data_IF_729140289445
#
_entry.id   IF_729140289445
#
_cell.length_a   1.000
_cell.length_b   1.000
_cell.length_c   1.000
_cell.angle_alpha   90.00
_cell.angle_beta   90.00
_cell.angle_gamma   90.00
#
_symmetry.space_group_name_H-M   'P 1'
#
loop_
_entity.id
_entity.type
_entity.pdbx_description
1 polymer ?
#
# COMPACT_ATOMS: atom_id res chain seq x y z
N UNK A 1 4.01 7.36 -23.65
CA UNK A 1 4.53 8.31 -23.02
C UNK A 1 4.41 9.38 -23.21
N UNK A 2 3.77 9.93 -21.44
CA UNK A 2 3.59 10.98 -21.01
C UNK A 2 5.04 11.71 -21.01
N UNK A 3 5.35 13.12 -21.63
CA UNK A 3 7.21 13.37 -21.58
C UNK A 3 8.10 12.95 -21.06
N UNK A 4 8.92 12.00 -21.14
CA UNK A 4 10.10 11.46 -20.15
C UNK A 4 10.93 12.51 -19.33
N UNK A 5 11.46 13.64 -19.52
CA UNK A 5 12.15 14.70 -19.62
C UNK A 5 11.76 15.14 -17.98
N UNK A 6 10.15 14.47 -17.93
CA UNK A 6 9.82 15.44 -16.46
C UNK A 6 10.42 14.55 -15.39
N UNK A 7 10.26 12.50 -15.71
CA UNK A 7 10.77 12.07 -15.15
C UNK A 7 12.29 11.86 -15.02
N UNK A 8 12.95 11.69 -15.87
CA UNK A 8 14.35 11.99 -15.71
C UNK A 8 14.70 13.15 -14.43
N UNK A 9 14.26 14.91 -14.97
CA UNK A 9 14.45 15.79 -14.10
C UNK A 9 14.16 15.32 -12.68
N UNK A 10 13.00 14.87 -12.49
CA UNK A 10 12.69 14.44 -11.12
C UNK A 10 14.06 13.49 -10.42
N UNK A 11 13.87 12.34 -11.44
CA UNK A 11 15.33 11.05 -11.19
C UNK A 11 16.41 11.81 -10.45
N UNK A 12 17.25 13.21 -11.38
CA UNK A 12 18.09 13.99 -11.42
C UNK A 12 17.97 14.75 -9.38
N UNK A 13 16.78 14.98 -9.30
CA UNK A 13 16.76 15.65 -7.74
C UNK A 13 17.23 14.71 -6.05
N UNK A 14 17.21 13.63 -7.11
CA UNK A 14 16.90 12.49 -5.80
C UNK A 14 18.13 11.81 -5.58
N UNK A 15 18.71 11.41 -6.87
CA UNK A 15 19.54 10.21 -7.14
C UNK A 15 20.67 10.40 -8.40
N UNK A 16 21.97 10.75 -8.04
CA UNK A 16 22.73 10.97 -9.33
C UNK A 16 22.44 9.23 -10.02
N UNK A 17 22.63 9.63 -11.41
CA UNK A 17 22.54 8.15 -12.09
C UNK A 17 23.30 8.95 -13.44
N UNK A 18 24.39 7.39 -13.84
CA UNK A 18 25.34 7.48 -14.82
C UNK A 18 24.62 7.34 -16.43
N UNK A 19 23.61 6.99 -16.32
CA UNK A 19 22.90 6.56 -17.53
C UNK A 19 21.70 6.33 -17.10
N UNK A 20 20.68 6.57 -18.11
CA UNK A 20 19.14 5.73 -18.22
C UNK A 20 19.07 5.30 -19.45
N UNK A 21 18.01 4.38 -19.96
CA UNK A 21 17.35 3.87 -20.76
C UNK A 21 15.50 3.86 -20.98
N UNK A 22 15.56 4.49 -22.28
CA UNK A 22 13.72 4.02 -22.38
C UNK A 22 13.70 3.54 -23.01
N UNK A 23 12.51 2.97 -22.23
CA UNK A 23 11.70 1.65 -22.85
C UNK A 23 10.27 2.02 -23.07
N UNK A 24 9.53 1.14 -23.96
CA UNK A 24 7.90 1.63 -24.74
C UNK A 24 6.78 1.56 -23.28
N UNK A 25 7.30 0.90 -21.90
CA UNK A 25 6.67 0.94 -20.68
C UNK A 25 6.75 1.47 -19.11
N UNK A 26 8.90 1.69 -19.73
CA UNK A 26 9.76 2.40 -18.30
C UNK A 26 10.91 2.77 -18.60
N UNK A 27 11.12 3.46 -17.60
CA UNK A 27 12.37 4.09 -17.87
C UNK A 27 13.43 3.58 -16.71
N UNK A 28 15.01 3.22 -16.97
CA UNK A 28 15.47 2.63 -16.23
C UNK A 28 17.01 3.18 -15.98
N UNK A 29 17.51 3.38 -14.62
CA UNK A 29 18.55 4.72 -14.46
C UNK A 29 19.48 3.99 -13.41
N UNK A 30 20.45 3.87 -14.44
CA UNK A 30 21.95 3.04 -13.63
C UNK A 30 22.38 4.05 -12.22
N UNK A 31 22.02 4.16 -10.71
CA UNK A 31 22.33 4.76 -10.07
C UNK A 31 23.13 4.36 -9.40
N UNK A 32 23.88 4.94 -8.14
CA UNK A 32 24.54 5.08 -7.12
C UNK A 32 23.59 3.75 -5.75
N UNK A 33 24.80 2.77 -5.50
CA UNK A 33 24.07 2.13 -4.60
C UNK A 33 23.78 2.81 -3.29
N UNK A 34 24.72 3.59 -3.07
CA UNK A 34 24.84 4.60 -1.67
C UNK A 34 23.65 5.45 -1.90
N UNK A 35 22.34 5.22 -1.94
CA UNK A 35 20.82 6.45 -1.63
C UNK A 35 20.76 6.33 -0.03
N UNK A 36 20.30 7.41 0.35
CA UNK A 36 19.69 7.10 1.48
C UNK A 36 18.32 6.52 1.34
N UNK A 37 18.12 5.80 2.56
CA UNK A 37 16.28 5.41 2.37
C UNK A 37 15.46 6.12 1.96
N UNK A 38 15.50 7.53 2.88
CA UNK A 38 14.27 8.36 2.92
C UNK A 38 14.35 9.21 1.34
N UNK A 39 15.41 9.23 0.94
CA UNK A 39 15.34 9.67 -0.27
C UNK A 39 14.25 9.04 -1.10
N UNK A 40 14.74 7.49 -1.10
CA UNK A 40 13.70 6.61 -2.33
C UNK A 40 12.23 6.95 -1.61
N UNK A 41 11.72 6.69 -0.39
CA UNK A 41 10.61 7.12 -0.16
C UNK A 41 9.54 8.48 -0.75
N UNK A 42 10.44 9.45 -0.65
CA UNK A 42 10.14 10.69 -0.56
C UNK A 42 9.50 10.79 -2.42
N UNK A 43 11.15 10.06 -3.16
CA UNK A 43 10.62 9.98 -4.32
C UNK A 43 9.49 9.00 -4.78
N UNK A 44 9.72 8.34 -4.76
CA UNK A 44 7.99 7.30 -4.53
C UNK A 44 7.07 8.20 -4.85
N UNK A 45 6.58 8.87 -3.48
CA UNK A 45 5.81 9.83 -3.00
C UNK A 45 5.54 10.92 -4.58
N UNK A 46 6.29 11.35 -4.89
CA UNK A 46 6.25 12.29 -6.06
C UNK A 46 6.26 11.55 -7.48
N UNK A 47 6.47 10.52 -7.79
CA UNK A 47 5.96 9.73 -8.81
C UNK A 47 4.98 9.24 -8.90
N UNK A 48 4.64 8.90 -7.50
CA UNK A 48 2.57 8.56 -7.46
C UNK A 48 1.74 9.98 -7.51
N UNK A 49 2.14 10.85 -7.51
CA UNK A 49 1.51 12.16 -8.19
C UNK A 49 1.36 12.40 -9.05
N UNK A 50 2.12 12.00 -10.13
CA UNK A 50 2.38 11.95 -11.60
C UNK A 50 2.11 10.55 -12.28
N UNK A 51 1.62 9.63 -11.49
CA UNK A 51 1.03 8.85 -12.05
C UNK A 51 2.29 7.52 -12.57
N UNK A 52 3.41 7.37 -11.92
CA UNK A 52 4.62 6.74 -11.52
C UNK A 52 4.65 5.83 -10.70
N UNK A 53 5.30 4.57 -10.25
CA UNK A 53 6.00 4.21 -9.80
C UNK A 53 7.44 4.00 -9.62
N UNK A 54 8.73 3.75 -8.64
CA UNK A 54 9.60 3.01 -9.24
C UNK A 54 10.25 1.51 -8.04
N UNK A 55 11.01 0.85 -8.66
CA UNK A 55 11.19 0.10 -7.99
C UNK A 55 13.15 0.18 -8.18
N UNK A 56 13.93 -0.49 -7.04
CA UNK A 56 14.95 -0.88 -7.32
C UNK A 56 15.12 -2.26 -7.49
N UNK A 57 16.17 -2.50 -8.84
CA UNK A 57 16.73 -3.68 -8.59
C UNK A 57 18.30 -3.63 -8.69
N UNK A 58 18.71 -4.63 -7.74
CA UNK A 58 19.62 -4.67 -7.40
C UNK A 58 20.63 -6.04 -7.56
N UNK A 59 20.50 -6.70 -8.76
CA UNK A 59 20.48 -7.72 -9.03
C UNK A 59 21.63 -7.84 -10.48
N UNK A 60 21.29 -6.60 -10.84
CA UNK A 60 22.13 -6.65 -12.07
C UNK A 60 22.33 -4.76 -12.32
N UNK A 61 23.34 -4.58 -10.97
CA UNK A 61 23.79 -3.79 -10.73
C UNK A 61 22.77 -2.92 -9.52
N UNK A 62 22.84 -1.56 -9.57
CA UNK A 62 22.02 -0.81 -8.63
C UNK A 62 21.09 0.27 -10.28
N UNK A 63 20.31 -0.05 -10.20
CA UNK A 63 19.17 0.33 -11.29
C UNK A 63 17.83 0.63 -10.37
N UNK A 64 17.27 1.50 -10.95
CA UNK A 64 15.81 2.26 -10.73
C UNK A 64 15.38 1.86 -11.81
N UNK A 65 14.14 2.05 -11.77
CA UNK A 65 13.41 1.46 -12.96
C UNK A 65 11.77 1.95 -12.53
N UNK A 66 11.65 2.56 -13.25
CA UNK A 66 10.53 3.70 -13.38
C UNK A 66 9.27 3.30 -13.98
N UNK A 67 8.43 3.01 -13.78
CA UNK A 67 7.33 2.62 -14.82
C UNK A 67 5.63 3.59 -14.57
N UNK A 68 4.82 3.47 -15.53
CA UNK A 68 3.52 3.49 -15.79
C UNK A 68 2.42 3.32 -14.48
N UNK A 69 2.31 3.72 -13.62
CA UNK A 69 1.37 3.32 -12.96
C UNK A 69 -0.73 3.92 -13.62
N UNK A 70 -0.86 2.31 -14.25
CA UNK A 70 -2.12 2.60 -14.36
C UNK A 70 -3.00 2.62 -13.10
N UNK A 71 -3.53 3.75 -12.18
CA UNK A 71 -4.25 3.85 -11.51
C UNK A 71 -5.87 3.17 -12.07
N UNK A 72 -5.59 1.88 -12.27
CA UNK A 72 -6.81 1.23 -11.97
C UNK A 72 -7.33 1.45 -10.49
N UNK A 73 -8.28 2.35 -10.49
CA UNK A 73 -9.39 2.88 -9.43
C UNK A 73 -9.86 1.73 -8.27
N UNK A 74 -9.24 0.55 -8.19
CA UNK A 74 -9.70 -0.69 -7.14
C UNK A 74 -9.10 -0.21 -5.42
N UNK A 75 -8.53 1.06 -5.28
CA UNK A 75 -7.84 0.76 -4.21
C UNK A 75 -8.91 1.22 -2.69
N UNK A 76 -10.22 2.14 -2.82
CA UNK A 76 -11.45 2.09 -2.15
C UNK A 76 -11.88 0.76 -1.45
N UNK A 77 -12.00 -0.11 -2.61
CA UNK A 77 -13.09 -1.16 -2.23
C UNK A 77 -11.98 -2.55 -1.47
N UNK A 78 -11.11 -2.73 -2.06
CA UNK A 78 -9.78 -3.66 -1.46
C UNK A 78 -10.10 -3.01 0.24
N UNK A 79 -9.75 -1.80 0.67
CA UNK A 79 -9.88 -2.05 2.25
C UNK A 79 -10.98 -1.46 2.64
N UNK A 80 -12.21 -1.32 2.28
CA UNK A 80 -13.22 -1.19 2.57
C UNK A 80 -13.64 -3.12 2.90
N UNK A 81 -13.93 -4.04 1.98
CA UNK A 81 -13.78 -5.68 2.24
C UNK A 81 -12.84 -6.20 3.29
N UNK A 82 -11.49 -5.29 3.46
CA UNK A 82 -10.24 -6.02 4.55
C UNK A 82 -11.02 -5.31 5.73
N UNK A 83 -11.58 -4.60 5.52
CA UNK A 83 -11.94 -3.87 7.34
C UNK A 83 -13.34 -4.45 7.74
N UNK A 84 -14.30 -4.78 6.54
CA UNK A 84 -15.48 -6.03 7.02
C UNK A 84 -14.59 -7.50 7.55
N UNK A 85 -13.67 -7.91 6.71
CA UNK A 85 -13.30 -9.05 7.12
C UNK A 85 -12.71 -9.24 8.56
N UNK A 86 -11.79 -7.88 8.87
CA UNK A 86 -11.02 -8.07 10.55
C UNK A 86 -11.99 -7.76 11.00
N UNK A 87 -13.51 -6.41 11.10
CA UNK A 87 -14.65 -6.88 12.16
C UNK A 87 -14.91 -8.57 12.05
N UNK A 88 -14.98 -8.76 10.86
CA UNK A 88 -15.88 -10.14 11.22
C UNK A 88 -14.90 -11.35 12.17
N UNK A 89 -13.64 -11.02 12.03
CA UNK A 89 -12.65 -11.94 12.70
C UNK A 89 -12.62 -11.57 14.38
N UNK A 90 -12.87 -10.44 14.62
CA UNK A 90 -12.80 -10.02 15.72
C UNK A 90 -14.11 -10.64 16.63
N UNK A 91 -15.23 -10.55 15.69
CA UNK A 91 -16.46 -10.62 16.43
C UNK A 91 -16.40 -12.12 16.53
N UNK A 92 -15.76 -12.99 15.74
CA UNK A 92 -16.39 -14.41 15.67
C UNK A 92 -14.97 -14.70 16.51
N UNK A 93 -13.84 -14.67 16.90
CA UNK A 93 -12.94 -14.61 17.99
C UNK A 93 -13.45 -14.48 19.66
N UNK A 94 -14.40 -13.56 19.57
CA UNK A 94 -14.60 -13.09 21.01
C UNK A 94 -15.60 -13.78 20.83
N UNK A 95 -16.54 -14.50 19.64
CA UNK A 95 -17.60 -15.29 19.80
C UNK A 95 -17.03 -16.94 20.47
N UNK A 96 -15.98 -17.18 19.76
CA UNK A 96 -15.56 -18.35 19.99
C UNK A 96 -14.49 -18.44 21.86
N UNK A 97 -14.32 -17.08 22.16
CA UNK A 97 -13.33 -16.97 23.31
C UNK A 97 -14.23 -16.55 24.75
N UNK A 98 -15.77 -16.57 24.88
CA UNK A 98 -17.25 -16.48 25.00
C UNK A 98 -17.38 -17.87 25.18
N UNK A 99 -17.62 -18.77 24.00
CA UNK A 99 -17.73 -20.05 24.24
C UNK A 99 -16.90 -20.62 24.85
N UNK A 100 -15.39 -20.46 25.05
CA UNK A 100 -15.10 -21.29 25.73
C UNK A 100 -14.43 -20.98 27.24
N UNK A 101 -14.65 -19.75 27.65
CA UNK A 101 -14.87 -18.92 28.79
C UNK A 101 -16.24 -19.75 29.45
N UNK A 102 -17.53 -19.81 29.22
CA UNK A 102 -18.57 -19.37 29.86
C UNK A 102 -19.36 -20.45 29.95
N UNK A 103 -19.42 -21.16 29.48
CA UNK A 103 -20.09 -22.99 28.98
C UNK A 103 -21.37 -22.85 28.90
N UNK A 104 -22.31 -21.29 28.16
CA UNK A 104 -23.45 -21.31 28.65
C UNK A 104 -24.08 -20.70 27.36
N UNK A 105 -25.13 -21.09 26.64
CA UNK A 105 -25.39 -20.72 25.51
C UNK A 105 -25.66 -19.14 25.19
N UNK A 106 -25.30 -18.54 23.96
CA UNK A 106 -25.11 -16.90 24.19
C UNK A 106 -26.43 -16.26 24.06
N UNK A 107 -27.28 -16.50 23.40
CA UNK A 107 -28.72 -16.00 22.94
C UNK A 107 -29.33 -14.76 23.85
N UNK A 108 -28.33 -14.99 25.36
CA UNK A 108 -29.57 -14.29 26.31
C UNK A 108 -28.80 -12.76 26.23
N UNK A 109 -27.79 -13.04 26.28
CA UNK A 109 -26.93 -11.59 26.60
C UNK A 109 -26.73 -10.99 25.47
N UNK A 110 -27.21 -10.99 24.23
CA UNK A 110 -27.22 -10.43 23.10
C UNK A 110 -28.57 -10.02 22.93
N UNK A 111 -29.73 -10.68 23.13
CA UNK A 111 -30.60 -9.73 23.38
C UNK A 111 -30.93 -8.44 25.06
N UNK A 112 -30.30 -8.82 25.93
CA UNK A 112 -30.28 -8.35 26.82
C UNK A 112 -29.09 -6.56 26.75
N UNK A 113 -28.25 -6.69 26.25
CA UNK A 113 -27.85 -5.70 25.64
C UNK A 113 -28.36 -5.17 24.31
N UNK A 114 -29.35 -5.03 24.13
CA UNK A 114 -30.02 -4.50 22.49
C UNK A 114 -31.51 -4.03 23.39
N UNK A 115 -32.09 -4.89 24.06
CA UNK A 115 -33.49 -3.94 24.70
C UNK A 115 -32.56 -2.99 26.16
N UNK A 116 -31.27 -3.02 26.65
CA UNK A 116 -31.26 -2.30 27.82
C UNK A 116 -30.72 -0.60 26.90
N UNK A 117 -30.49 -0.33 25.94
CA UNK A 117 -29.77 0.67 25.33
C UNK A 117 -31.35 1.56 24.70
N UNK A 118 -32.54 0.76 25.06
CA UNK A 118 -33.81 1.52 24.42
C UNK A 118 -34.67 2.02 25.76
N UNK A 119 -33.97 1.95 26.61
CA UNK A 119 -34.77 2.43 27.84
C UNK A 119 -34.23 3.91 28.92
N UNK A 120 -33.46 4.55 27.91
CA UNK A 120 -32.84 5.27 29.03
C UNK A 120 -33.34 7.01 27.83
#
# INVERSE_FOLDING_TARGET
MDNPDKIINLTKFYFDFKKYEISEDSITFDINCNGDERNFSEYIDQLNLIGYTAFTDYYDGCKLIVIKYSKHGGHSIIKIIMGIITISTIIYSGFIYDLSYSGGTPVKSLLGGIFFLQSH
#
